data_IF_372715783271
#
_entry.id   IF_372715783271
#
_cell.length_a   1.000
_cell.length_b   1.000
_cell.length_c   1.000
_cell.angle_alpha   90.00
_cell.angle_beta   90.00
_cell.angle_gamma   90.00
#
_symmetry.space_group_name_H-M   'P 1'
#
loop_
_entity.id
_entity.type
_entity.pdbx_description
1 polymer ?
#
# COMPACT_ATOMS: atom_id res chain seq x y z
N UNK A 1 2.23 -74.43 -36.44
CA UNK A 1 2.57 -76.16 -36.00
C UNK A 1 4.19 -75.91 -35.66
N UNK A 2 4.22 -76.01 -34.32
CA UNK A 2 4.91 -77.06 -33.82
C UNK A 2 6.27 -77.20 -33.56
N UNK A 3 6.72 -77.42 -32.82
CA UNK A 3 8.22 -77.26 -32.00
C UNK A 3 8.44 -78.66 -32.46
N UNK A 4 9.72 -79.00 -32.38
CA UNK A 4 10.88 -80.25 -31.79
C UNK A 4 11.85 -79.82 -30.95
N UNK A 5 11.88 -80.53 -30.18
CA UNK A 5 12.62 -80.99 -28.65
C UNK A 5 13.91 -81.60 -29.29
N UNK A 6 14.83 -81.93 -29.03
CA UNK A 6 15.92 -82.73 -28.39
C UNK A 6 17.38 -82.46 -27.89
N UNK A 7 17.52 -82.54 -26.68
CA UNK A 7 18.57 -82.79 -25.89
C UNK A 7 19.75 -83.59 -26.40
N UNK A 8 20.68 -84.46 -25.46
CA UNK A 8 21.37 -84.13 -24.43
C UNK A 8 23.04 -84.08 -24.62
N UNK A 9 23.73 -84.17 -22.95
CA UNK A 9 24.97 -84.89 -23.03
C UNK A 9 25.91 -83.48 -22.55
N UNK A 10 26.87 -83.74 -21.41
CA UNK A 10 26.87 -84.52 -20.40
C UNK A 10 28.32 -84.51 -19.57
N UNK A 11 28.03 -84.51 -18.12
CA UNK A 11 28.81 -84.54 -17.10
C UNK A 11 30.34 -84.74 -17.37
N UNK A 12 31.61 -83.75 -16.67
CA UNK A 12 32.92 -84.16 -16.05
C UNK A 12 33.32 -82.92 -16.05
N UNK A 13 33.71 -82.32 -14.45
CA UNK A 13 35.03 -82.74 -13.71
C UNK A 13 36.34 -82.85 -14.47
N UNK A 14 36.75 -81.86 -14.13
CA UNK A 14 38.35 -81.99 -13.12
C UNK A 14 38.74 -80.62 -13.06
N UNK A 15 39.42 -81.10 -11.56
CA UNK A 15 40.18 -80.09 -10.97
C UNK A 15 41.56 -79.87 -11.30
N UNK A 16 42.33 -79.16 -11.02
CA UNK A 16 43.93 -78.57 -11.15
C UNK A 16 44.01 -77.33 -10.95
N UNK A 17 44.23 -76.67 -10.22
CA UNK A 17 45.49 -76.08 -9.42
C UNK A 17 46.23 -74.60 -10.53
N UNK A 18 46.27 -73.51 -10.04
CA UNK A 18 47.48 -72.28 -9.45
C UNK A 18 48.94 -72.84 -10.21
N UNK A 19 48.86 -71.51 -11.02
CA UNK A 19 49.67 -70.51 -11.45
C UNK A 19 49.97 -69.82 -12.52
N UNK A 20 50.60 -68.33 -11.73
CA UNK A 20 50.59 -67.50 -13.00
C UNK A 20 49.47 -66.52 -13.84
N UNK A 21 49.28 -65.64 -13.13
CA UNK A 21 49.25 -64.49 -14.20
C UNK A 21 49.60 -63.56 -13.09
N UNK A 22 50.34 -62.33 -13.96
CA UNK A 22 50.66 -61.31 -12.86
C UNK A 22 49.65 -59.78 -13.38
N UNK A 23 49.84 -59.27 -12.27
CA UNK A 23 49.05 -58.15 -12.31
C UNK A 23 49.19 -57.07 -13.10
N UNK A 24 48.31 -57.08 -13.95
CA UNK A 24 48.15 -55.18 -14.48
C UNK A 24 46.45 -55.18 -13.64
N UNK A 25 46.26 -53.83 -12.74
CA UNK A 25 45.28 -53.36 -12.30
C UNK A 25 44.83 -52.40 -12.65
N UNK A 26 43.91 -51.96 -13.61
CA UNK A 26 43.27 -51.15 -13.91
C UNK A 26 41.79 -51.07 -13.91
N UNK A 27 41.18 -52.02 -12.67
CA UNK A 27 39.92 -51.98 -12.68
C UNK A 27 39.32 -51.07 -11.38
N UNK A 28 38.91 -49.85 -11.58
CA UNK A 28 37.65 -49.64 -11.04
C UNK A 28 37.45 -49.30 -9.60
N UNK A 29 38.30 -48.66 -8.96
CA UNK A 29 38.32 -48.25 -7.37
C UNK A 29 36.95 -47.42 -7.30
N UNK A 30 36.44 -46.96 -7.62
CA UNK A 30 35.05 -45.51 -7.63
C UNK A 30 33.88 -45.89 -7.56
N UNK A 31 33.66 -47.45 -7.30
CA UNK A 31 32.16 -48.04 -7.62
C UNK A 31 31.31 -48.03 -6.14
N UNK A 32 31.80 -47.50 -5.39
CA UNK A 32 31.07 -47.94 -4.29
C UNK A 32 29.95 -47.23 -3.70
N UNK A 33 29.60 -45.86 -3.79
CA UNK A 33 28.58 -45.06 -3.41
C UNK A 33 27.98 -43.94 -4.47
N UNK A 34 27.78 -44.66 -5.37
CA UNK A 34 26.65 -44.09 -6.47
C UNK A 34 25.33 -43.68 -6.40
N UNK A 35 24.60 -42.64 -6.20
CA UNK A 35 23.10 -42.05 -5.51
C UNK A 35 22.48 -43.19 -6.66
N UNK A 36 21.59 -44.00 -5.47
CA UNK A 36 20.98 -44.74 -7.05
C UNK A 36 19.54 -44.18 -7.13
N UNK A 37 18.54 -43.94 -8.27
CA UNK A 37 17.68 -43.60 -8.11
C UNK A 37 16.49 -43.90 -7.25
N UNK A 38 15.76 -43.64 -6.60
CA UNK A 38 14.61 -44.39 -5.35
C UNK A 38 13.24 -44.70 -6.62
N UNK A 39 13.29 -44.40 -7.71
CA UNK A 39 11.92 -44.67 -8.77
C UNK A 39 12.49 -45.92 -9.28
N UNK A 40 13.72 -46.07 -10.05
CA UNK A 40 14.34 -46.96 -11.26
C UNK A 40 15.43 -48.15 -10.80
N UNK A 41 16.25 -47.72 -9.68
CA UNK A 41 17.35 -48.17 -8.99
C UNK A 41 18.43 -48.03 -10.03
N UNK A 42 18.34 -47.54 -10.53
CA UNK A 42 19.56 -47.45 -11.89
C UNK A 42 20.40 -46.47 -11.33
N UNK A 43 21.93 -46.19 -11.22
CA UNK A 43 22.69 -45.56 -10.61
C UNK A 43 22.63 -44.06 -11.80
N UNK A 44 22.85 -42.94 -10.69
CA UNK A 44 22.39 -41.54 -10.94
C UNK A 44 23.75 -41.00 -11.14
N UNK A 45 23.83 -40.90 -12.76
CA UNK A 45 25.15 -39.56 -12.54
C UNK A 45 24.76 -38.37 -12.40
N UNK A 46 25.45 -37.59 -11.46
CA UNK A 46 24.48 -36.50 -10.51
C UNK A 46 24.89 -35.27 -11.20
N UNK A 47 24.63 -34.98 -12.47
CA UNK A 47 24.81 -33.61 -13.06
C UNK A 47 23.46 -32.94 -13.72
N UNK A 48 22.72 -34.20 -12.74
CA UNK A 48 21.07 -33.29 -13.01
C UNK A 48 20.09 -33.70 -11.88
N UNK A 49 19.07 -33.03 -12.45
CA UNK A 49 17.50 -33.03 -10.94
C UNK A 49 16.71 -34.25 -11.70
N UNK A 50 16.92 -34.45 -12.91
CA UNK A 50 16.00 -35.60 -13.68
C UNK A 50 16.86 -36.61 -14.27
N UNK A 51 16.78 -38.03 -13.50
CA UNK A 51 17.23 -39.39 -14.06
C UNK A 51 16.67 -39.78 -15.59
N UNK A 52 17.81 -40.14 -16.27
CA UNK A 52 18.14 -40.25 -17.27
C UNK A 52 17.69 -41.66 -18.09
N UNK A 53 17.36 -42.62 -17.00
CA UNK A 53 16.79 -44.22 -17.66
C UNK A 53 15.29 -43.68 -17.35
N UNK A 54 14.93 -43.67 -16.25
CA UNK A 54 12.95 -43.18 -15.99
C UNK A 54 13.04 -42.19 -16.34
N UNK A 55 13.53 -40.99 -16.16
CA UNK A 55 13.11 -39.65 -16.02
C UNK A 55 12.28 -39.08 -14.86
N UNK A 56 12.16 -39.67 -13.70
CA UNK A 56 12.02 -38.82 -12.11
C UNK A 56 12.63 -38.02 -11.85
N UNK A 57 12.15 -36.88 -12.12
CA UNK A 57 12.85 -35.31 -11.19
C UNK A 57 12.89 -36.03 -9.11
N UNK A 58 14.12 -35.61 -9.02
CA UNK A 58 14.91 -35.40 -7.39
C UNK A 58 13.80 -34.84 -6.74
N UNK A 59 13.32 -35.21 -5.40
CA UNK A 59 12.25 -34.25 -4.87
C UNK A 59 13.38 -33.16 -4.22
N UNK A 60 14.20 -32.80 -4.15
CA UNK A 60 14.86 -31.00 -4.11
C UNK A 60 14.59 -30.61 -5.03
N UNK A 61 14.60 -30.91 -6.06
CA UNK A 61 13.93 -30.07 -7.29
C UNK A 61 13.36 -28.79 -6.83
N UNK A 62 13.27 -27.68 -7.04
CA UNK A 62 11.89 -26.66 -6.82
C UNK A 62 11.46 -26.52 -8.23
N UNK A 63 10.53 -25.96 -8.64
CA UNK A 63 10.41 -25.45 -10.05
C UNK A 63 10.21 -23.99 -9.90
N UNK A 64 10.31 -23.18 -11.12
CA UNK A 64 10.62 -21.75 -11.19
C UNK A 64 9.41 -21.39 -12.10
N UNK A 65 8.38 -21.05 -11.50
CA UNK A 65 7.38 -20.39 -12.27
C UNK A 65 8.04 -18.71 -13.36
N UNK A 66 7.45 -19.01 -14.59
CA UNK A 66 8.10 -17.68 -14.90
C UNK A 66 7.01 -16.74 -15.17
N UNK A 67 5.60 -16.89 -14.70
CA UNK A 67 4.22 -16.35 -14.73
C UNK A 67 4.52 -15.98 -13.12
N UNK A 68 5.00 -16.54 -12.49
CA UNK A 68 5.39 -16.22 -10.53
C UNK A 68 6.32 -15.19 -10.64
N UNK A 69 7.45 -15.55 -11.32
CA UNK A 69 8.75 -14.21 -11.51
C UNK A 69 8.33 -13.05 -12.10
N UNK A 70 7.40 -13.16 -13.15
CA UNK A 70 6.72 -11.97 -13.50
C UNK A 70 5.46 -11.14 -12.55
N UNK A 71 4.99 -11.72 -11.84
CA UNK A 71 4.22 -10.63 -11.27
C UNK A 71 4.77 -10.29 -9.92
N UNK A 72 5.67 -11.41 -9.48
CA UNK A 72 6.93 -10.89 -8.36
C UNK A 72 7.61 -9.47 -8.59
N UNK A 73 7.78 -9.36 -9.84
CA UNK A 73 8.77 -8.36 -10.35
C UNK A 73 8.05 -7.09 -10.58
N UNK A 74 6.52 -7.09 -10.84
CA UNK A 74 5.73 -5.96 -11.16
C UNK A 74 4.99 -5.47 -9.52
N UNK A 75 5.13 -6.50 -8.77
CA UNK A 75 4.44 -6.17 -7.96
C UNK A 75 5.50 -5.64 -6.46
N UNK A 76 6.31 -7.19 -6.43
CA UNK A 76 7.17 -6.98 -5.59
C UNK A 76 8.76 -6.03 -5.89
N UNK A 77 8.44 -5.55 -7.70
CA UNK A 77 9.73 -4.59 -7.76
C UNK A 77 10.65 -3.98 -6.97
N UNK A 78 9.50 -2.99 -6.49
CA UNK A 78 10.54 -2.30 -5.57
C UNK A 78 11.50 -2.49 -4.42
N UNK A 79 11.33 -4.00 -4.05
CA UNK A 79 11.96 -5.25 -3.17
C UNK A 79 13.03 -5.96 -3.51
N UNK A 80 12.79 -6.24 -5.20
CA UNK A 80 13.74 -7.10 -5.63
C UNK A 80 13.02 -8.69 -5.36
N UNK A 81 11.89 -8.81 -5.07
CA UNK A 81 11.41 -9.95 -5.33
C UNK A 81 11.57 -11.23 -5.97
N UNK A 82 11.08 -10.55 -7.66
CA UNK A 82 11.56 -11.52 -8.23
C UNK A 82 12.75 -12.16 -8.54
N UNK A 83 13.82 -11.03 -7.90
CA UNK A 83 15.56 -11.56 -8.33
C UNK A 83 15.92 -12.67 -6.84
N UNK A 84 15.14 -12.42 -5.86
CA UNK A 84 15.19 -13.11 -4.88
C UNK A 84 14.45 -14.50 -4.91
N UNK A 85 13.48 -14.76 -5.75
CA UNK A 85 12.60 -15.90 -6.08
C UNK A 85 13.68 -16.65 -7.12
N UNK A 86 14.15 -16.09 -8.35
CA UNK A 86 15.69 -16.62 -8.77
C UNK A 86 16.79 -17.01 -8.01
N UNK A 87 16.77 -16.94 -6.98
CA UNK A 87 17.86 -16.61 -5.94
C UNK A 87 19.52 -15.93 -6.69
N UNK A 88 19.30 -14.54 -7.02
CA UNK A 88 20.19 -14.18 -7.89
C UNK A 88 20.48 -12.85 -6.77
N UNK A 89 22.13 -12.70 -6.57
CA UNK A 89 22.49 -12.04 -5.65
C UNK A 89 22.18 -10.48 -5.76
N UNK A 90 22.38 -10.12 -7.38
CA UNK A 90 21.57 -8.92 -7.40
C UNK A 90 20.24 -8.64 -6.62
N UNK A 91 19.67 -9.22 -6.29
CA UNK A 91 18.84 -8.55 -5.79
C UNK A 91 18.78 -7.87 -4.36
N UNK A 92 20.07 -8.05 -3.71
CA UNK A 92 20.61 -6.80 -2.56
C UNK A 92 20.90 -5.52 -2.81
N UNK A 93 20.80 -5.32 -4.61
CA UNK A 93 20.96 -4.14 -4.77
C UNK A 93 19.76 -3.55 -5.16
N UNK A 94 18.13 -4.44 -5.51
CA UNK A 94 16.63 -3.63 -5.30
C UNK A 94 16.71 -3.78 -4.19
N UNK A 95 17.34 -4.33 -3.18
CA UNK A 95 16.58 -3.43 -1.60
C UNK A 95 17.24 -2.33 -1.08
N UNK A 96 19.01 -2.57 -1.67
CA UNK A 96 19.65 -1.23 -1.22
C UNK A 96 19.04 0.13 -1.95
N UNK A 97 18.57 -0.10 -2.84
CA UNK A 97 17.85 1.38 -3.87
C UNK A 97 16.18 0.92 -3.61
N UNK A 98 15.63 0.59 -2.50
CA UNK A 98 13.98 0.16 -2.48
C UNK A 98 13.77 1.68 -2.23
N UNK A 99 14.22 2.38 -1.30
CA UNK A 99 13.86 3.93 -1.54
C UNK A 99 13.87 4.71 -2.76
N UNK A 100 14.24 4.52 -3.88
CA UNK A 100 14.54 4.73 -5.00
C UNK A 100 13.19 4.42 -5.67
N UNK A 101 12.71 5.13 -7.08
CA UNK A 101 11.76 4.59 -7.80
C UNK A 101 12.63 4.09 -9.09
N UNK A 102 13.93 3.47 -9.01
CA UNK A 102 14.52 2.80 -10.10
C UNK A 102 14.27 1.36 -10.03
N UNK A 103 14.25 0.77 -9.36
CA UNK A 103 14.18 -0.57 -8.90
C UNK A 103 12.51 -0.98 -9.23
N UNK A 104 11.90 -0.32 -9.34
CA UNK A 104 10.37 -0.14 -9.68
C UNK A 104 10.35 -0.13 -11.02
N UNK A 105 10.96 0.92 -12.03
CA UNK A 105 10.63 0.85 -12.75
C UNK A 105 11.84 -0.17 -13.86
N UNK A 106 12.99 -0.63 -13.13
CA UNK A 106 13.76 -1.97 -13.46
C UNK A 106 12.68 -3.28 -13.42
N UNK A 107 11.78 -3.67 -12.35
CA UNK A 107 11.03 -4.34 -12.33
C UNK A 107 10.34 -4.47 -13.26
N UNK A 108 9.47 -3.15 -13.67
CA UNK A 108 8.73 -3.27 -14.60
C UNK A 108 9.17 -3.55 -15.97
N UNK A 109 10.29 -3.27 -16.64
CA UNK A 109 11.33 -3.97 -17.59
C UNK A 109 11.27 -5.31 -17.49
N UNK A 110 11.81 -5.64 -16.39
CA UNK A 110 11.98 -7.26 -16.34
C UNK A 110 10.84 -8.24 -16.25
N UNK A 111 9.78 -7.62 -15.85
CA UNK A 111 8.47 -8.36 -15.78
C UNK A 111 7.85 -8.29 -17.09
N UNK A 112 7.55 -7.38 -18.29
CA UNK A 112 8.14 -7.34 -19.78
C UNK A 112 9.14 -8.92 -20.24
N UNK A 113 10.35 -8.57 -19.99
CA UNK A 113 11.06 -9.44 -20.92
C UNK A 113 10.58 -10.85 -19.92
N UNK A 114 10.55 -11.17 -18.78
CA UNK A 114 9.86 -12.52 -18.16
C UNK A 114 8.54 -13.01 -18.85
N UNK A 115 7.57 -12.20 -19.39
CA UNK A 115 6.49 -12.38 -20.21
C UNK A 115 6.73 -12.51 -21.73
N UNK A 116 7.62 -12.07 -22.36
CA UNK A 116 8.02 -12.18 -23.95
C UNK A 116 8.89 -13.35 -23.86
N UNK A 117 9.38 -14.03 -22.57
CA UNK A 117 10.55 -15.22 -22.74
C UNK A 117 9.50 -16.25 -23.04
N UNK A 118 9.93 -17.36 -23.51
CA UNK A 118 9.81 -18.26 -23.94
C UNK A 118 9.73 -19.60 -22.86
N UNK A 119 8.79 -20.34 -22.42
CA UNK A 119 8.62 -21.32 -21.64
C UNK A 119 9.81 -22.08 -21.28
N UNK A 120 10.51 -22.85 -23.23
CA UNK A 120 11.41 -23.59 -23.42
C UNK A 120 13.29 -22.74 -22.88
N UNK A 121 12.79 -21.46 -23.05
CA UNK A 121 14.61 -20.83 -23.01
C UNK A 121 14.33 -20.36 -21.55
N UNK A 122 13.08 -19.90 -20.44
CA UNK A 122 12.90 -20.04 -18.98
C UNK A 122 13.33 -21.52 -18.68
N UNK A 123 12.70 -22.25 -18.85
CA UNK A 123 13.22 -23.74 -18.14
C UNK A 123 14.97 -24.11 -18.42
N UNK A 124 14.95 -23.79 -19.48
CA UNK A 124 16.51 -24.02 -20.28
C UNK A 124 17.45 -23.43 -19.02
N UNK A 125 17.41 -21.87 -18.82
CA UNK A 125 18.09 -20.82 -18.09
C UNK A 125 17.51 -21.38 -16.14
N UNK A 126 16.34 -21.73 -16.11
CA UNK A 126 16.06 -21.83 -14.31
C UNK A 126 15.28 -22.91 -13.97
N UNK A 127 15.35 -23.71 -14.67
CA UNK A 127 14.90 -25.56 -14.35
C UNK A 127 15.33 -26.51 -15.34
N UNK A 128 16.85 -26.09 -15.06
CA UNK A 128 18.00 -27.15 -15.96
C UNK A 128 17.06 -28.00 -17.02
N UNK A 129 16.07 -27.13 -18.05
CA UNK A 129 15.57 -28.03 -19.04
C UNK A 129 14.49 -28.98 -18.97
N UNK A 130 13.94 -29.01 -17.31
CA UNK A 130 12.83 -29.45 -16.83
C UNK A 130 11.39 -28.90 -17.34
N UNK A 131 10.38 -29.44 -17.88
CA UNK A 131 9.16 -28.61 -17.88
C UNK A 131 8.16 -29.64 -17.29
N UNK A 132 7.17 -28.57 -16.66
CA UNK A 132 5.83 -28.99 -16.20
C UNK A 132 4.72 -28.92 -16.70
N UNK A 133 4.64 -28.30 -17.85
CA UNK A 133 3.51 -28.43 -18.62
C UNK A 133 3.34 -26.89 -18.52
N UNK A 134 2.42 -26.31 -19.07
CA UNK A 134 1.60 -24.77 -19.70
C UNK A 134 1.34 -24.09 -18.10
N UNK A 135 2.16 -22.88 -18.41
CA UNK A 135 2.13 -22.10 -16.81
C UNK A 135 0.25 -21.21 -16.93
N UNK A 136 -0.71 -21.36 -16.22
CA UNK A 136 -1.83 -20.69 -16.49
C UNK A 136 -1.95 -19.60 -15.94
N UNK A 137 -2.27 -18.84 -16.87
CA UNK A 137 -2.37 -16.88 -16.73
C UNK A 137 -2.93 -16.38 -15.32
N UNK A 138 -3.83 -17.15 -14.45
CA UNK A 138 -4.83 -17.08 -13.48
C UNK A 138 -3.83 -16.56 -12.64
N UNK A 139 -2.82 -17.01 -12.01
CA UNK A 139 -1.78 -16.56 -11.01
C UNK A 139 -1.35 -15.06 -11.16
N UNK A 140 -0.86 -14.40 -12.85
CA UNK A 140 -0.93 -13.36 -13.22
C UNK A 140 -2.40 -12.22 -12.66
N UNK A 141 -3.08 -12.72 -12.48
CA UNK A 141 -4.35 -11.99 -12.83
C UNK A 141 -4.82 -11.86 -11.57
N UNK A 142 -4.47 -12.81 -10.85
CA UNK A 142 -4.78 -13.11 -9.14
C UNK A 142 -4.03 -11.88 -8.36
N UNK A 143 -2.20 -11.87 -8.85
CA UNK A 143 -1.74 -10.74 -8.42
C UNK A 143 -2.38 -9.18 -8.65
N UNK A 144 -2.82 -9.22 -10.23
CA UNK A 144 -3.08 -7.96 -10.55
C UNK A 144 -4.22 -7.25 -9.74
N UNK A 145 -5.23 -7.95 -9.39
CA UNK A 145 -6.32 -7.63 -8.61
C UNK A 145 -6.08 -7.63 -7.36
N UNK A 146 -5.43 -8.24 -6.88
CA UNK A 146 -4.73 -8.03 -5.39
C UNK A 146 -4.08 -6.82 -5.35
N UNK A 147 -3.22 -6.28 -6.20
CA UNK A 147 -2.17 -5.30 -6.38
C UNK A 147 -3.19 -4.21 -6.59
N UNK A 148 -4.19 -3.87 -7.60
CA UNK A 148 -5.19 -2.98 -7.74
C UNK A 148 -6.23 -2.55 -6.50
N UNK A 149 -6.15 -3.28 -5.67
CA UNK A 149 -6.99 -3.07 -4.64
C UNK A 149 -6.35 -2.68 -3.45
N UNK A 150 -5.18 -3.01 -3.29
CA UNK A 150 -4.19 -2.49 -2.36
C UNK A 150 -3.55 -1.42 -3.15
N UNK A 151 -3.69 -1.00 -3.98
CA UNK A 151 -3.35 0.40 -4.73
C UNK A 151 -4.33 1.46 -4.18
N UNK A 152 -5.82 1.24 -4.62
CA UNK A 152 -6.87 1.73 -4.64
C UNK A 152 -7.52 2.16 -3.05
N UNK A 153 -6.54 0.90 -2.12
CA UNK A 153 -6.97 1.54 -0.81
C UNK A 153 -5.73 1.97 -0.07
N UNK A 154 -4.71 2.41 -0.45
CA UNK A 154 -3.18 3.11 -0.33
C UNK A 154 -3.85 4.84 -0.95
N UNK A 155 -4.38 4.98 -1.97
CA UNK A 155 -4.75 6.23 -2.97
C UNK A 155 -5.48 6.80 -1.58
N UNK A 156 -6.83 5.82 -1.58
CA UNK A 156 -7.78 6.76 -0.63
C UNK A 156 -7.27 6.80 1.06
N UNK A 157 -6.38 5.80 1.58
CA UNK A 157 -6.16 6.52 3.08
C UNK A 157 -4.97 7.68 3.19
N UNK A 158 -4.32 8.08 1.87
CA UNK A 158 -3.42 9.36 1.61
C UNK A 158 -4.32 10.48 1.51
N UNK A 159 -5.51 10.24 0.64
CA UNK A 159 -6.34 11.31 0.54
C UNK A 159 -7.19 11.44 1.46
N UNK A 160 -7.55 10.28 2.37
CA UNK A 160 -8.66 10.97 3.44
C UNK A 160 -7.72 11.36 4.44
N UNK A 161 -6.33 11.60 4.78
CA UNK A 161 -5.75 11.73 6.30
C UNK A 161 -5.62 13.45 6.10
N UNK A 162 -5.52 14.12 4.72
CA UNK A 162 -5.39 15.58 4.51
C UNK A 162 -6.58 15.97 4.45
N UNK A 163 -7.43 15.44 4.11
CA UNK A 163 -8.84 15.71 3.89
C UNK A 163 -9.73 16.19 4.66
N UNK A 164 -9.35 15.09 6.01
CA UNK A 164 -10.36 15.63 7.42
C UNK A 164 -9.45 16.57 8.01
N UNK A 165 -8.30 16.70 8.08
CA UNK A 165 -7.66 17.96 8.45
C UNK A 165 -8.02 18.90 7.97
N UNK A 166 -8.18 19.29 6.71
CA UNK A 166 -8.80 20.45 5.54
C UNK A 166 -10.28 21.20 5.89
N UNK A 167 -11.05 19.60 6.26
CA UNK A 167 -12.39 20.03 6.38
C UNK A 167 -12.85 20.52 7.72
N UNK A 168 -12.11 20.04 8.69
CA UNK A 168 -12.31 20.77 10.24
C UNK A 168 -12.14 22.18 10.46
N UNK A 169 -10.62 22.51 9.68
CA UNK A 169 -10.42 23.53 9.50
C UNK A 169 -11.42 24.98 8.62
N UNK A 170 -11.69 24.44 8.06
CA UNK A 170 -12.67 25.07 6.91
C UNK A 170 -13.89 25.11 7.63
N UNK A 171 -14.64 23.97 8.25
CA UNK A 171 -16.22 24.19 9.41
C UNK A 171 -15.83 25.06 10.25
N UNK A 172 -14.44 25.67 10.78
CA UNK A 172 -14.35 26.38 12.03
C UNK A 172 -14.31 27.77 11.60
N UNK A 173 -13.35 28.11 10.67
CA UNK A 173 -13.68 29.44 9.69
C UNK A 173 -15.06 29.66 9.29
N UNK A 174 -15.67 28.62 8.39
CA UNK A 174 -17.04 29.23 8.39
C UNK A 174 -18.13 29.38 9.65
N UNK A 175 -17.84 28.78 10.45
CA UNK A 175 -19.06 29.67 11.94
C UNK A 175 -18.30 30.50 12.34
N UNK A 176 -17.34 31.07 12.68
CA UNK A 176 -16.17 31.86 12.41
C UNK A 176 -16.78 33.44 11.67
N UNK A 177 -17.17 33.20 10.42
CA UNK A 177 -17.68 34.03 9.74
C UNK A 177 -18.67 34.42 9.84
N UNK A 178 -19.59 32.98 10.01
CA UNK A 178 -21.26 33.22 9.90
C UNK A 178 -21.60 34.23 11.91
N UNK A 179 -20.58 34.12 12.69
CA UNK A 179 -21.15 34.68 14.12
C UNK A 179 -20.22 35.61 14.02
N UNK A 180 -19.79 36.35 13.44
CA UNK A 180 -19.45 37.49 12.98
C UNK A 180 -20.58 38.19 12.35
N UNK A 181 -21.04 37.72 10.95
CA UNK A 181 -21.75 38.33 10.10
C UNK A 181 -23.28 38.30 11.30
N UNK A 182 -23.39 37.64 11.75
CA UNK A 182 -25.07 37.92 12.86
C UNK A 182 -24.49 38.46 13.81
N UNK A 183 -23.23 38.79 14.46
CA UNK A 183 -22.93 40.01 15.46
C UNK A 183 -22.95 41.25 14.99
N UNK A 184 -22.87 41.38 13.69
CA UNK A 184 -22.51 42.51 12.26
C UNK A 184 -24.24 43.19 12.43
N UNK A 185 -25.42 42.39 11.90
CA UNK A 185 -26.82 42.72 12.12
C UNK A 185 -27.32 42.45 13.57
N UNK A 186 -27.05 42.26 14.28
CA UNK A 186 -27.37 42.80 16.16
C UNK A 186 -26.84 43.96 16.38
N UNK A 187 -25.52 44.43 15.86
CA UNK A 187 -25.19 45.91 15.91
C UNK A 187 -25.54 46.75 15.32
N UNK A 188 -26.18 46.59 14.04
CA UNK A 188 -26.69 47.59 13.19
C UNK A 188 -28.24 47.92 13.85
N UNK A 189 -28.97 46.57 14.14
CA UNK A 189 -30.28 46.61 14.46
C UNK A 189 -30.43 47.50 16.16
N UNK A 190 -28.88 47.03 16.91
CA UNK A 190 -28.74 47.52 18.23
C UNK A 190 -28.97 49.26 18.03
N UNK A 191 -27.92 50.09 16.67
CA UNK A 191 -28.08 50.94 16.54
C UNK A 191 -29.14 51.65 16.30
N UNK A 192 -29.92 51.01 15.54
CA UNK A 192 -31.33 51.56 14.61
C UNK A 192 -32.33 51.71 15.78
N UNK A 193 -32.51 50.96 16.90
CA UNK A 193 -33.13 50.86 18.04
C UNK A 193 -32.67 52.04 19.33
N UNK A 194 -31.18 52.41 19.05
CA UNK A 194 -30.40 53.45 20.01
C UNK A 194 -31.29 54.78 19.44
N UNK A 195 -31.01 54.94 18.23
CA UNK A 195 -31.56 56.16 17.27
C UNK A 195 -33.00 56.88 17.23
N UNK A 196 -33.52 55.14 17.56
CA UNK A 196 -35.39 55.35 17.76
C UNK A 196 -35.93 56.18 19.07
N UNK A 197 -35.25 55.10 19.98
CA UNK A 197 -35.95 55.23 21.12
C UNK A 197 -34.84 56.00 22.15
N UNK A 198 -33.79 56.02 21.79
CA UNK A 198 -32.94 56.90 22.62
C UNK A 198 -32.42 56.17 23.99
N UNK A 199 -32.51 55.26 23.78
CA UNK A 199 -32.12 53.76 25.02
C UNK A 199 -31.61 52.69 24.71
N UNK A 200 -30.71 52.28 25.39
CA UNK A 200 -29.93 50.73 24.97
C UNK A 200 -31.20 49.63 24.94
N UNK A 201 -31.40 48.52 24.04
CA UNK A 201 -32.22 47.21 23.84
C UNK A 201 -31.67 46.60 25.73
N UNK A 202 -32.67 45.88 26.09
CA UNK A 202 -32.18 44.99 27.57
C UNK A 202 -32.56 43.48 27.08
N UNK A 203 -32.72 42.98 25.77
CA UNK A 203 -32.69 41.87 25.55
C UNK A 203 -32.91 42.01 23.46
N UNK A 204 -32.30 40.42 22.96
CA UNK A 204 -31.88 40.55 21.62
C UNK A 204 -33.80 40.70 20.95
N UNK A 205 -34.67 40.02 21.81
CA UNK A 205 -36.61 40.22 21.51
C UNK A 205 -36.55 41.66 21.20
N UNK A 206 -36.04 42.59 21.90
CA UNK A 206 -36.73 43.80 21.40
C UNK A 206 -35.89 44.66 19.85
N UNK A 207 -35.55 43.72 19.34
CA UNK A 207 -34.63 43.64 18.08
C UNK A 207 -35.32 43.24 17.00
N UNK A 208 -35.84 43.89 15.95
CA UNK A 208 -36.10 43.42 14.46
C UNK A 208 -34.88 42.08 14.00
N UNK A 209 -34.81 41.23 14.13
CA UNK A 209 -33.90 40.05 14.01
C UNK A 209 -34.57 39.20 12.95
N UNK A 210 -33.92 38.26 12.32
CA UNK A 210 -34.05 37.35 11.16
C UNK A 210 -34.45 36.33 12.30
N UNK A 211 -35.37 35.35 12.47
CA UNK A 211 -35.59 34.34 13.62
C UNK A 211 -34.33 32.95 13.04
N UNK A 212 -34.38 32.35 11.81
CA UNK A 212 -33.37 31.34 11.33
C UNK A 212 -32.00 31.81 12.29
N UNK A 213 -31.52 33.15 11.74
CA UNK A 213 -29.92 33.52 12.84
C UNK A 213 -30.30 33.85 13.91
N UNK A 214 -31.58 34.05 15.16
CA UNK A 214 -31.90 33.67 16.45
C UNK A 214 -32.02 32.33 16.78
N UNK A 215 -32.24 31.53 16.20
CA UNK A 215 -31.92 29.77 16.43
C UNK A 215 -30.25 29.70 16.29
N UNK A 216 -29.89 29.69 15.15
CA UNK A 216 -28.65 29.37 14.60
C UNK A 216 -27.87 30.01 15.64
N UNK A 217 -27.40 31.23 16.52
CA UNK A 217 -26.70 31.59 17.07
C UNK A 217 -27.36 32.74 18.62
N UNK A 218 -28.01 32.44 18.87
CA UNK A 218 -28.86 33.25 19.75
C UNK A 218 -28.09 32.76 21.15
N UNK A 219 -27.67 31.84 20.92
CA UNK A 219 -26.89 31.32 22.55
C UNK A 219 -25.13 31.93 22.38
N UNK A 220 -24.96 32.00 21.20
CA UNK A 220 -23.64 32.72 20.76
C UNK A 220 -23.46 33.98 21.26
N UNK A 221 -24.60 34.77 21.12
CA UNK A 221 -24.46 36.39 21.23
C UNK A 221 -25.44 36.68 22.30
N UNK A 222 -25.00 37.65 23.10
CA UNK A 222 -25.12 37.87 24.12
C UNK A 222 -25.64 39.62 24.58
N UNK A 223 -26.50 40.20 24.75
CA UNK A 223 -26.67 41.37 24.61
C UNK A 223 -27.49 41.81 26.31
N UNK A 224 -26.03 42.63 26.56
CA UNK A 224 -26.26 43.20 28.07
C UNK A 224 -27.10 44.27 28.17
N UNK A 225 -27.10 44.92 29.44
CA UNK A 225 -27.73 46.52 29.10
C UNK A 225 -26.07 47.41 28.52
N UNK A 226 -24.96 46.99 28.61
CA UNK A 226 -23.58 48.08 28.38
C UNK A 226 -22.76 47.37 27.19
N UNK A 227 -22.80 46.56 26.63
CA UNK A 227 -22.09 45.48 25.92
C UNK A 227 -23.21 44.60 24.87
N UNK A 228 -22.93 44.07 23.49
CA UNK A 228 -23.15 43.44 22.96
C UNK A 228 -22.02 42.60 23.19
N UNK A 229 -21.80 41.19 23.29
CA UNK A 229 -20.65 39.94 23.05
C UNK A 229 -21.31 38.91 22.44
N UNK A 230 -19.93 38.00 21.53
CA UNK A 230 -20.53 36.75 21.08
C UNK A 230 -19.52 36.05 21.09
N UNK A 231 -19.38 34.78 21.40
CA UNK A 231 -18.77 33.99 21.87
C UNK A 231 -18.29 32.98 20.62
N UNK A 232 -17.19 32.71 20.07
CA UNK A 232 -16.26 32.07 19.22
C UNK A 232 -16.10 30.32 19.54
N UNK A 233 -16.54 29.35 19.20
CA UNK A 233 -16.00 28.38 19.98
C UNK A 233 -14.92 27.93 18.89
N UNK A 234 -14.29 27.27 19.83
CA UNK A 234 -12.69 26.65 18.73
C UNK A 234 -11.52 27.03 19.48
N UNK A 235 -10.71 25.59 18.76
CA UNK A 235 -9.05 26.00 19.10
C UNK A 235 -8.45 28.16 18.81
N UNK A 236 -8.76 28.77 17.92
CA UNK A 236 -8.88 29.90 17.39
C UNK A 236 -10.18 30.90 17.84
N UNK A 237 -10.87 30.31 19.02
CA UNK A 237 -12.08 30.38 19.04
C UNK A 237 -11.58 31.83 20.20
N UNK A 238 -13.24 32.74 20.12
CA UNK A 238 -12.66 34.23 21.27
C UNK A 238 -14.15 34.74 21.41
N UNK A 239 -14.14 35.98 21.98
CA UNK A 239 -15.16 36.32 22.38
C UNK A 239 -15.03 37.97 21.33
N UNK A 240 -15.51 38.50 21.09
CA UNK A 240 -15.67 39.77 20.43
C UNK A 240 -16.95 40.33 21.39
N UNK A 241 -16.46 42.18 21.80
CA UNK A 241 -17.09 42.52 22.72
C UNK A 241 -17.29 44.13 22.25
N UNK A 242 -18.37 44.51 22.36
CA UNK A 242 -18.51 46.07 21.44
C UNK A 242 -19.64 46.24 22.72
N UNK A 243 -19.42 47.70 22.66
CA UNK A 243 -19.40 48.40 23.70
C UNK A 243 -20.30 50.01 22.99
N UNK A 244 -21.04 50.41 23.59
CA UNK A 244 -21.67 51.49 22.24
C UNK A 244 -21.33 53.10 22.87
N UNK A 245 -20.24 53.86 22.28
CA UNK A 245 -20.15 54.76 22.82
C UNK A 245 -20.96 56.17 22.12
N UNK A 246 -21.79 57.11 22.73
CA UNK A 246 -22.68 57.98 21.66
C UNK A 246 -21.10 59.13 21.95
N UNK A 247 -20.65 59.78 20.63
CA UNK A 247 -19.46 60.71 20.03
C UNK A 247 -20.89 61.84 19.27
N UNK A 248 -20.64 63.13 19.45
CA UNK A 248 -21.64 64.10 18.67
C UNK A 248 -22.80 63.11 18.24
N UNK A 249 -23.73 62.88 18.82
CA UNK A 249 -24.89 62.14 18.48
C UNK A 249 -25.64 60.97 17.51
N UNK A 250 -24.16 60.32 17.37
CA UNK A 250 -23.42 59.43 16.44
C UNK A 250 -23.32 58.17 17.81
N UNK A 251 -23.73 56.94 17.10
CA UNK A 251 -23.32 55.74 17.84
C UNK A 251 -22.45 54.82 17.28
N UNK A 252 -21.05 54.88 18.20
CA UNK A 252 -19.48 54.31 17.65
C UNK A 252 -19.78 52.97 18.39
N UNK A 253 -18.50 52.36 17.40
CA UNK A 253 -18.81 50.83 18.70
C UNK A 253 -17.13 51.18 18.76
N UNK A 254 -16.65 50.66 20.25
CA UNK A 254 -15.87 50.21 20.99
C UNK A 254 -15.16 49.38 21.21
N UNK A 255 -14.46 48.69 20.57
CA UNK A 255 -14.40 47.18 20.47
C UNK A 255 -13.04 46.69 21.14
N UNK A 256 -12.30 47.71 21.80
CA UNK A 256 -10.99 47.08 22.31
C UNK A 256 -11.06 46.12 23.42
N UNK A 257 -12.35 45.60 24.51
CA UNK A 257 -12.59 44.41 24.46
C UNK A 257 -12.17 43.37 24.15
N UNK A 258 -12.27 43.16 23.16
CA UNK A 258 -12.48 42.09 22.09
C UNK A 258 -11.15 41.18 21.94
N UNK A 259 -11.14 39.99 22.25
CA UNK A 259 -10.17 39.05 22.48
C UNK A 259 -9.71 38.77 20.99
N UNK A 260 -10.46 38.96 19.68
CA UNK A 260 -10.08 38.33 18.37
C UNK A 260 -9.35 39.56 17.80
N UNK A 261 -8.60 39.01 17.20
CA UNK A 261 -7.56 40.11 16.10
C UNK A 261 -8.05 40.87 15.47
N UNK A 262 -8.02 42.22 14.62
CA UNK A 262 -8.62 43.53 14.36
C UNK A 262 -9.58 42.96 12.49
N UNK A 263 -8.53 42.39 11.65
CA UNK A 263 -9.07 41.74 10.69
C UNK A 263 -10.52 40.81 10.66
N UNK A 264 -10.39 39.78 12.13
CA UNK A 264 -11.74 39.11 12.34
C UNK A 264 -12.60 39.63 12.91
N UNK A 265 -12.71 40.85 13.37
CA UNK A 265 -13.65 41.41 13.84
C UNK A 265 -15.12 42.39 12.82
N UNK A 266 -16.46 42.42 13.49
CA UNK A 266 -17.32 43.36 12.43
C UNK A 266 -16.73 44.28 11.77
N UNK A 267 -17.30 44.47 10.84
CA UNK A 267 -17.05 46.15 10.39
C UNK A 267 -16.77 47.27 10.97
N UNK A 268 -18.13 47.19 12.09
CA UNK A 268 -18.34 48.26 12.94
C UNK A 268 -17.03 48.19 13.41
N UNK A 269 -16.16 47.57 13.73
CA UNK A 269 -14.68 47.66 15.02
C UNK A 269 -13.52 47.73 14.11
N UNK A 270 -13.67 47.79 12.91
CA UNK A 270 -12.58 48.14 11.67
C UNK A 270 -12.62 49.71 11.24
#
# INVERSE_FOLDING_TARGET
MASPIISPKSRASDRENSANRPASGEADASRQDQPVCARCAEPCNTTGPQCGACGAIADSFVYRSRVAAAALALFGGLFGLHRFYLKQWRALLYLAFCWTPLPWLAGIVECIVFLSSSQTAWNAKYNQGISTGRESGKVLGLFMILGLAIFAGTLSLLSWLPFQAASNAFEAHQQQRAIVAATEQVATATQQFVQAHGRHPQNLSQLRLDKQMMDDYGQSIQLSRTELSATLPGPNGGQIIMVPVLMNGEVLWDCSGSTLVGYALPSQCR
#
